data_IF_223683614446
#
_entry.id   IF_223683614446
#
_cell.length_a   1.000
_cell.length_b   1.000
_cell.length_c   1.000
_cell.angle_alpha   90.00
_cell.angle_beta   90.00
_cell.angle_gamma   90.00
#
_symmetry.space_group_name_H-M   'P 1'
#
loop_
_entity.id
_entity.type
_entity.pdbx_description
1 polymer ?
#
# COMPACT_ATOMS: atom_id res chain seq x y z
N UNK A 1 -24.03 6.58 1.92
CA UNK A 1 -22.95 5.44 1.27
C UNK A 1 -22.26 4.69 2.26
N UNK A 2 -22.56 3.16 1.90
CA UNK A 2 -22.24 1.97 2.69
C UNK A 2 -21.07 1.93 3.70
N UNK A 3 -19.43 2.45 3.05
CA UNK A 3 -18.37 2.72 3.86
C UNK A 3 -18.36 3.87 4.51
N UNK A 4 -19.31 4.72 4.31
CA UNK A 4 -19.23 5.93 5.45
C UNK A 4 -19.91 5.41 7.08
N UNK A 5 -21.48 4.96 7.02
CA UNK A 5 -21.33 4.36 8.14
C UNK A 5 -20.79 3.13 8.79
N UNK A 6 -19.35 2.75 8.35
CA UNK A 6 -19.33 2.04 9.06
C UNK A 6 -17.92 2.16 9.37
N UNK A 7 -17.09 3.40 8.58
CA UNK A 7 -16.08 3.66 9.28
C UNK A 7 -16.06 4.84 9.82
N UNK A 8 -16.90 5.90 9.81
CA UNK A 8 -17.00 7.08 10.46
C UNK A 8 -17.28 6.54 12.12
N UNK A 9 -18.05 6.21 12.51
CA UNK A 9 -18.44 5.44 13.85
C UNK A 9 -16.83 4.77 14.31
N UNK A 10 -15.89 4.55 13.62
CA UNK A 10 -14.42 4.17 14.24
C UNK A 10 -13.53 5.06 13.98
N UNK A 11 -14.08 6.30 13.87
CA UNK A 11 -13.34 7.53 13.93
C UNK A 11 -11.58 6.95 12.52
N UNK A 12 -12.68 6.16 11.47
CA UNK A 12 -11.58 5.81 10.68
C UNK A 12 -11.65 6.40 9.16
N UNK A 13 -10.55 6.28 8.09
CA UNK A 13 -10.53 6.78 6.88
C UNK A 13 -9.86 5.40 6.32
N UNK A 14 -10.66 5.44 4.73
CA UNK A 14 -10.27 4.79 3.62
C UNK A 14 -10.01 5.53 2.58
N UNK A 15 -8.74 5.15 2.01
CA UNK A 15 -8.37 5.18 0.88
C UNK A 15 -9.42 4.46 -0.37
N UNK A 16 -10.43 4.78 -1.09
CA UNK A 16 -11.31 4.62 -1.49
C UNK A 16 -10.65 4.11 -3.15
N UNK A 17 -10.32 3.36 -3.61
CA UNK A 17 -9.62 2.73 -4.58
C UNK A 17 -10.88 3.00 -6.19
N UNK A 18 -10.51 3.38 -7.22
CA UNK A 18 -11.25 3.74 -8.29
C UNK A 18 -10.74 3.52 -9.74
N UNK A 19 -11.13 2.92 -10.28
CA UNK A 19 -10.80 2.80 -12.06
C UNK A 19 -11.22 4.70 -12.95
N UNK A 20 -10.89 5.23 -13.59
CA UNK A 20 -10.81 6.45 -14.37
C UNK A 20 -12.90 6.57 -14.57
N UNK A 21 -12.99 5.55 -15.20
CA UNK A 21 -14.69 5.78 -14.87
C UNK A 21 -15.27 6.02 -13.96
N UNK A 22 -14.83 5.87 -12.43
CA UNK A 22 -15.62 6.56 -11.63
C UNK A 22 -14.80 7.44 -10.87
N UNK A 23 -13.83 7.94 -11.07
CA UNK A 23 -13.28 9.33 -11.18
C UNK A 23 -13.94 9.95 -10.37
N UNK A 24 -15.42 10.92 -11.02
CA UNK A 24 -15.98 11.89 -10.38
C UNK A 24 -16.76 11.40 -9.25
N UNK A 25 -17.30 9.95 -9.12
CA UNK A 25 -17.96 9.55 -8.16
C UNK A 25 -17.05 9.47 -6.27
N UNK A 26 -16.22 8.60 -6.84
CA UNK A 26 -15.16 9.43 -5.70
C UNK A 26 -14.92 10.70 -5.71
N UNK A 27 -14.81 11.49 -6.23
CA UNK A 27 -14.40 13.01 -6.25
C UNK A 27 -15.15 13.21 -5.34
N UNK A 28 -16.69 13.32 -5.64
CA UNK A 28 -17.72 14.28 -4.68
C UNK A 28 -17.90 13.23 -3.58
N UNK A 29 -18.10 11.46 -3.55
CA UNK A 29 -17.48 11.03 -2.20
C UNK A 29 -16.63 11.93 -1.10
N UNK A 30 -15.27 11.81 -1.56
CA UNK A 30 -14.58 12.72 -1.03
C UNK A 30 -14.77 14.02 -0.29
N UNK A 31 -15.34 15.13 -1.30
CA UNK A 31 -15.79 16.30 -1.23
C UNK A 31 -17.06 16.62 0.18
N UNK A 32 -17.88 15.10 0.33
CA UNK A 32 -18.98 15.29 0.42
C UNK A 32 -18.72 14.60 1.88
N UNK A 33 -17.28 13.77 2.20
CA UNK A 33 -16.94 12.77 3.56
C UNK A 33 -15.43 12.87 3.49
N UNK A 34 -14.95 14.23 3.59
CA UNK A 34 -13.68 13.94 3.82
C UNK A 34 -12.80 13.33 5.17
N UNK A 35 -13.82 13.37 5.50
CA UNK A 35 -12.98 12.87 7.45
C UNK A 35 -13.30 11.29 7.14
N UNK A 36 -13.56 10.71 5.62
CA UNK A 36 -13.94 9.48 5.71
C UNK A 36 -13.18 8.77 4.34
N UNK A 37 -13.26 9.59 3.44
CA UNK A 37 -13.04 9.21 2.21
C UNK A 37 -11.24 10.00 1.72
N UNK A 38 -10.69 9.19 1.39
CA UNK A 38 -9.55 9.76 1.00
C UNK A 38 -9.09 8.78 -0.82
N UNK A 39 -9.43 9.71 -2.09
CA UNK A 39 -9.32 8.76 -2.83
C UNK A 39 -8.24 8.75 -3.86
N UNK A 40 -8.42 7.63 -3.97
CA UNK A 40 -7.17 6.60 -4.89
C UNK A 40 -7.36 6.25 -6.56
N UNK A 41 -6.71 6.45 -7.64
CA UNK A 41 -7.45 5.75 -8.69
C UNK A 41 -6.97 4.19 -9.27
N UNK A 42 -7.17 4.03 -9.73
CA UNK A 42 -6.39 2.68 -10.32
C UNK A 42 -5.83 2.77 -11.46
N UNK A 43 -4.83 2.27 -11.84
CA UNK A 43 -4.32 2.63 -13.62
C UNK A 43 -3.59 1.27 -14.02
N UNK A 44 -4.02 0.85 -15.36
CA UNK A 44 -3.20 -0.20 -16.19
C UNK A 44 -1.92 0.38 -16.69
N UNK A 45 -0.96 0.10 -16.44
CA UNK A 45 0.47 0.76 -16.36
C UNK A 45 1.12 0.81 -18.32
N UNK A 46 0.01 -0.43 -18.87
CA UNK A 46 0.51 -0.89 -20.28
C UNK A 46 -0.38 -0.15 -20.99
N UNK A 47 -1.31 0.43 -20.25
CA UNK A 47 -2.52 1.78 -21.36
C UNK A 47 -1.26 2.84 -21.58
N UNK A 48 -1.39 3.22 -23.22
CA UNK A 48 -0.56 4.23 -24.00
C UNK A 48 -0.83 5.40 -23.10
N UNK A 49 -2.66 5.69 -22.39
CA UNK A 49 -3.12 6.64 -21.91
C UNK A 49 -2.72 6.87 -20.15
N UNK A 50 -1.93 5.60 -19.89
CA UNK A 50 -1.45 6.20 -18.40
C UNK A 50 -0.63 6.97 -17.66
N UNK A 51 -0.22 7.91 -18.46
CA UNK A 51 0.67 8.92 -18.18
C UNK A 51 -1.12 10.48 -17.76
N UNK A 52 -1.68 10.09 -19.20
CA UNK A 52 -3.05 11.21 -18.88
C UNK A 52 -3.73 10.89 -17.69
N UNK A 53 -3.91 9.14 -17.41
CA UNK A 53 -5.04 9.42 -16.66
C UNK A 53 -4.55 9.07 -14.87
N UNK A 54 -2.93 9.68 -15.00
CA UNK A 54 -2.54 10.18 -13.79
C UNK A 54 -2.51 11.32 -13.33
N UNK A 55 -2.51 12.24 -14.77
CA UNK A 55 -2.18 13.36 -14.80
C UNK A 55 -4.50 14.09 -14.08
N UNK A 56 -5.34 13.52 -15.15
CA UNK A 56 -6.78 13.44 -14.73
C UNK A 56 -7.01 12.97 -13.03
N UNK A 57 -6.26 11.70 -12.29
CA UNK A 57 -6.55 11.92 -11.03
C UNK A 57 -6.02 12.95 -10.07
N UNK A 58 -4.92 13.30 -10.71
CA UNK A 58 -4.04 14.46 -10.07
C UNK A 58 -5.01 15.61 -9.89
N UNK A 59 -5.29 16.10 -11.16
CA UNK A 59 -6.23 17.23 -11.19
C UNK A 59 -7.76 17.23 -10.65
N UNK A 60 -8.30 16.25 -10.43
CA UNK A 60 -9.07 16.16 -9.30
C UNK A 60 -8.95 15.36 -7.94
N UNK A 61 -7.87 15.84 -7.35
CA UNK A 61 -7.44 15.95 -5.66
C UNK A 61 -7.12 14.47 -5.34
N UNK A 62 -6.96 13.59 -6.75
CA UNK A 62 -6.75 11.90 -5.60
C UNK A 62 -5.45 12.10 -5.24
N UNK A 63 -4.52 11.15 -4.35
CA UNK A 63 -3.92 11.49 -3.36
C UNK A 63 -2.62 9.64 -3.78
N UNK A 64 -3.50 8.87 -4.38
CA UNK A 64 -2.68 7.82 -5.02
C UNK A 64 -3.20 7.01 -5.84
N UNK A 65 -2.18 5.60 -6.62
CA UNK A 65 -2.40 5.47 -7.27
C UNK A 65 -2.33 4.17 -7.56
N UNK A 66 -3.12 3.24 -7.67
CA UNK A 66 -2.81 1.68 -7.70
C UNK A 66 -2.29 0.98 -8.75
N UNK A 67 -2.08 0.20 -8.81
CA UNK A 67 -1.38 -0.82 -10.06
C UNK A 67 -1.19 -2.10 -9.89
N UNK A 68 -1.94 -2.82 -10.51
CA UNK A 68 -1.48 -4.62 -10.43
C UNK A 68 -1.27 -4.69 -12.15
N UNK A 69 -0.74 -6.19 -12.00
CA UNK A 69 -0.66 -7.13 -13.39
C UNK A 69 -0.19 -6.49 -14.63
N UNK A 70 1.06 -6.32 -13.94
CA UNK A 70 1.90 -5.46 -15.04
C UNK A 70 2.33 -6.43 -16.55
N UNK A 71 2.25 -6.12 -17.54
CA UNK A 71 3.04 -7.03 -18.72
C UNK A 71 4.89 -7.45 -18.31
N UNK A 72 5.38 -6.44 -17.99
CA UNK A 72 6.85 -6.77 -17.47
C UNK A 72 6.87 -6.61 -15.85
N UNK A 73 8.38 -6.36 -15.24
CA UNK A 73 8.65 -6.55 -14.10
C UNK A 73 8.02 -4.66 -13.65
N UNK A 74 8.21 -4.60 -12.56
CA UNK A 74 7.54 -3.44 -11.74
C UNK A 74 9.01 -2.53 -12.21
N UNK A 75 10.15 -2.85 -12.24
CA UNK A 75 11.18 -2.15 -12.66
C UNK A 75 11.90 -2.09 -13.73
N UNK A 76 11.23 -2.42 -14.89
CA UNK A 76 11.49 -2.47 -16.25
C UNK A 76 11.44 -0.58 -16.29
N UNK A 77 12.53 -0.82 -17.14
CA UNK A 77 13.08 0.98 -17.55
C UNK A 77 11.62 1.75 -18.53
N UNK A 78 10.84 0.91 -19.21
CA UNK A 78 9.51 0.93 -19.77
C UNK A 78 8.49 2.27 -18.72
N UNK A 79 8.35 1.50 -17.65
CA UNK A 79 7.37 2.06 -16.41
C UNK A 79 8.31 3.22 -15.80
N UNK A 80 9.17 3.75 -16.24
CA UNK A 80 10.06 5.27 -15.77
C UNK A 80 9.46 6.17 -15.96
N UNK A 81 8.80 6.76 -16.49
CA UNK A 81 8.52 8.45 -17.43
C UNK A 81 6.83 8.09 -15.88
N UNK A 82 6.40 6.55 -16.14
CA UNK A 82 5.28 7.48 -14.96
C UNK A 82 5.39 7.23 -13.64
N UNK A 83 6.76 6.51 -13.48
CA UNK A 83 7.21 6.57 -11.84
C UNK A 83 7.69 8.01 -11.26
N UNK A 84 8.58 8.94 -12.81
CA UNK A 84 8.80 10.00 -12.81
C UNK A 84 7.29 11.39 -12.47
N UNK A 85 6.54 10.42 -13.14
CA UNK A 85 5.27 11.49 -12.99
C UNK A 85 4.75 11.55 -11.69
N UNK A 86 4.40 10.21 -11.52
CA UNK A 86 3.97 10.17 -10.22
C UNK A 86 4.51 10.76 -9.28
N UNK A 87 5.98 10.71 -8.92
CA UNK A 87 6.77 11.55 -7.90
C UNK A 87 6.25 12.83 -8.31
N UNK A 88 6.61 13.79 -9.78
CA UNK A 88 6.44 14.86 -9.76
C UNK A 88 4.97 15.35 -9.15
N UNK A 89 3.93 14.41 -9.45
CA UNK A 89 2.20 15.19 -8.89
C UNK A 89 2.30 14.05 -7.43
N UNK A 90 3.14 13.56 -6.54
CA UNK A 90 3.37 13.63 -5.56
C UNK A 90 2.32 12.81 -4.91
N UNK A 91 1.68 11.58 -6.14
CA UNK A 91 1.07 10.86 -5.06
C UNK A 91 2.03 9.40 -5.03
N UNK A 92 1.07 8.99 -4.03
CA UNK A 92 1.67 7.57 -3.32
C UNK A 92 1.34 6.65 -4.58
N UNK A 93 2.72 5.86 -4.62
CA UNK A 93 2.35 4.61 -5.84
C UNK A 93 1.81 3.41 -5.07
N UNK A 94 0.91 2.76 -5.01
CA UNK A 94 0.06 1.26 -4.48
C UNK A 94 0.30 0.66 -5.35
N UNK A 95 1.86 -0.63 -5.37
CA UNK A 95 2.03 -1.66 -6.31
C UNK A 95 0.94 -3.00 -5.71
N UNK A 96 0.37 -3.65 -6.45
CA UNK A 96 0.49 -5.05 -6.20
C UNK A 96 1.06 -5.92 -6.36
N UNK A 97 2.04 -6.82 -5.24
CA UNK A 97 3.39 -7.64 -4.93
C UNK A 97 2.61 -8.71 -5.03
N UNK A 98 3.29 -9.52 -4.91
CA UNK A 98 2.76 -10.95 -4.65
C UNK A 98 1.58 -11.80 -5.64
N UNK A 99 1.35 -13.00 -5.15
CA UNK A 99 0.25 -13.81 -5.87
C UNK A 99 -0.80 -13.26 -6.26
N UNK A 100 -1.27 -13.20 -7.26
CA UNK A 100 -2.55 -12.69 -8.00
C UNK A 100 -4.26 -13.68 -7.53
N UNK A 101 -4.99 -13.13 -6.89
CA UNK A 101 -5.87 -14.20 -6.93
C UNK A 101 -7.25 -13.90 -8.26
N UNK A 102 -7.77 -15.13 -8.89
CA UNK A 102 -8.51 -14.79 -9.54
C UNK A 102 -8.34 -15.90 -10.63
N UNK A 103 -9.40 -16.03 -11.52
CA UNK A 103 -8.87 -16.91 -12.81
C UNK A 103 -8.87 -15.60 -14.04
N UNK A 104 -7.64 -15.58 -15.07
CA UNK A 104 -8.34 -14.44 -15.81
C UNK A 104 -8.70 -15.52 -17.08
N UNK A 105 -9.30 -15.01 -18.13
CA UNK A 105 -9.52 -15.61 -19.01
C UNK A 105 -8.82 -14.69 -20.45
N UNK A 106 -7.54 -14.12 -20.00
CA UNK A 106 -6.62 -12.99 -20.82
C UNK A 106 -5.66 -13.83 -21.08
N UNK A 107 -5.18 -13.97 -22.56
CA UNK A 107 -4.25 -14.79 -23.36
C UNK A 107 -3.22 -14.28 -22.71
N UNK A 108 -2.51 -13.59 -21.83
CA UNK A 108 -1.19 -13.04 -21.21
C UNK A 108 -1.58 -13.20 -20.26
N UNK A 109 -1.91 -14.44 -19.49
CA UNK A 109 -1.86 -14.39 -17.55
C UNK A 109 -0.98 -13.85 -17.32
N UNK A 110 -1.29 -12.68 -16.39
CA UNK A 110 -0.87 -12.08 -15.28
C UNK A 110 0.52 -13.12 -14.40
N UNK A 111 1.49 -12.88 -14.38
CA UNK A 111 2.33 -13.34 -13.45
C UNK A 111 3.02 -12.65 -12.16
N UNK A 112 2.70 -13.45 -11.00
CA UNK A 112 3.39 -13.18 -10.03
C UNK A 112 4.68 -12.78 -9.93
N UNK A 113 5.48 -13.33 -10.47
CA UNK A 113 6.94 -13.06 -11.24
C UNK A 113 7.64 -11.71 -11.08
N UNK A 114 6.73 -11.32 -11.99
CA UNK A 114 6.88 -9.62 -12.66
C UNK A 114 6.53 -8.60 -11.38
N UNK A 115 5.49 -9.03 -10.24
CA UNK A 115 5.74 -8.36 -9.15
C UNK A 115 6.05 -8.84 -8.06
N UNK A 116 7.24 -8.93 -7.81
CA UNK A 116 8.11 -9.39 -6.68
C UNK A 116 8.95 -7.80 -5.72
N UNK A 117 8.65 -7.98 -4.66
CA UNK A 117 9.17 -7.00 -3.77
C UNK A 117 10.16 -6.53 -4.05
N UNK A 118 11.61 -7.26 -4.37
CA UNK A 118 12.74 -6.49 -5.10
C UNK A 118 12.80 -5.64 -6.05
N UNK A 119 11.90 -5.40 -6.60
CA UNK A 119 11.31 -4.36 -8.01
C UNK A 119 11.14 -3.27 -7.04
N UNK A 120 10.67 -3.13 -5.93
CA UNK A 120 10.27 -2.33 -5.62
C UNK A 120 11.25 -1.27 -4.79
N UNK A 121 12.15 -2.02 -4.76
CA UNK A 121 13.59 -1.73 -4.38
C UNK A 121 14.32 -0.79 -5.05
N UNK A 122 14.15 -1.50 -6.39
CA UNK A 122 14.88 -0.50 -7.57
C UNK A 122 14.32 0.72 -7.94
N UNK A 123 12.90 1.10 -7.55
CA UNK A 123 12.29 1.86 -8.11
C UNK A 123 12.36 2.58 -6.54
N UNK A 124 12.16 2.35 -5.39
CA UNK A 124 12.45 3.42 -4.27
C UNK A 124 13.77 3.87 -4.50
N UNK A 125 14.79 3.61 -4.68
CA UNK A 125 16.10 4.14 -5.05
C UNK A 125 16.13 4.94 -5.88
N UNK A 126 15.68 4.66 -7.15
CA UNK A 126 15.32 5.47 -8.51
C UNK A 126 14.65 6.56 -8.29
N UNK A 127 13.39 7.09 -7.25
CA UNK A 127 12.65 7.96 -7.25
C UNK A 127 12.66 7.98 -5.78
N UNK A 128 13.41 9.03 -5.48
CA UNK A 128 13.57 8.31 -3.60
C UNK A 128 12.42 10.02 -3.22
N UNK A 129 11.91 10.33 -3.73
CA UNK A 129 10.85 11.08 -3.34
C UNK A 129 9.25 10.81 -3.38
N UNK A 130 9.44 10.20 -4.39
CA UNK A 130 8.18 8.57 -4.45
C UNK A 130 7.78 8.03 -3.08
N UNK A 131 6.64 7.99 -2.95
CA UNK A 131 6.36 7.09 -1.71
C UNK A 131 5.42 6.30 -2.26
N UNK A 132 5.92 4.87 -2.01
CA UNK A 132 5.71 3.67 -2.63
C UNK A 132 5.11 2.50 -1.12
N UNK A 133 4.23 2.13 -1.95
CA UNK A 133 3.60 1.14 -0.84
C UNK A 133 3.27 -0.22 -1.59
N UNK A 134 4.12 -1.18 -1.35
CA UNK A 134 3.47 -2.52 -2.33
C UNK A 134 2.34 -3.59 -0.54
N UNK A 135 1.50 -3.97 -1.45
CA UNK A 135 0.62 -4.68 -0.95
C UNK A 135 0.74 -5.81 -0.55
N UNK A 136 0.27 -6.63 0.34
CA UNK A 136 0.35 -7.86 0.73
C UNK A 136 1.87 -8.20 1.26
N UNK A 137 2.56 -7.52 1.77
CA UNK A 137 4.48 -7.87 2.14
C UNK A 137 4.64 -8.91 1.25
N UNK A 138 4.67 -8.59 0.03
CA UNK A 138 5.40 -9.30 -0.85
C UNK A 138 4.45 -10.87 -1.24
N UNK A 139 3.51 -11.70 -0.64
CA UNK A 139 3.05 -12.71 -0.28
C UNK A 139 3.50 -13.54 -1.82
N UNK A 140 4.07 -14.88 -1.66
CA UNK A 140 5.12 -15.54 -0.08
C UNK A 140 5.88 -14.74 -0.15
N UNK A 141 6.62 -13.85 -0.81
CA UNK A 141 8.30 -13.36 -0.79
C UNK A 141 8.33 -12.26 0.30
N UNK A 142 7.89 -12.88 1.90
CA UNK A 142 8.19 -12.08 2.61
C UNK A 142 9.43 -11.07 2.93
N UNK A 143 10.46 -12.21 2.96
CA UNK A 143 11.82 -12.06 3.16
C UNK A 143 12.34 -10.49 2.29
N UNK A 144 11.96 -10.88 1.13
CA UNK A 144 12.30 -10.01 0.38
C UNK A 144 11.67 -8.28 0.57
N UNK A 145 10.12 -8.40 0.63
CA UNK A 145 9.78 -7.19 1.26
C UNK A 145 10.12 -6.42 2.21
N UNK A 146 10.60 -7.24 3.39
CA UNK A 146 11.29 -6.76 4.14
C UNK A 146 12.68 -6.14 4.33
N UNK A 147 13.23 -6.97 3.20
CA UNK A 147 14.75 -6.61 3.29
C UNK A 147 14.72 -5.06 2.22
N UNK A 148 13.66 -5.02 1.22
CA UNK A 148 13.60 -3.80 0.76
C UNK A 148 13.08 -2.29 1.52
N UNK A 149 12.17 -2.84 2.38
CA UNK A 149 11.60 -1.98 3.48
C UNK A 149 12.74 -1.08 3.97
N UNK A 150 13.21 -2.74 4.69
CA UNK A 150 15.13 -2.14 5.38
C UNK A 150 16.05 -1.01 5.44
N UNK A 151 15.64 -1.02 3.80
CA UNK A 151 16.73 -0.38 2.85
C UNK A 151 15.84 1.24 2.43
N UNK A 152 14.88 0.98 2.04
CA UNK A 152 14.02 1.88 1.59
C UNK A 152 13.72 2.96 2.37
N UNK A 153 13.67 4.10 2.62
CA UNK A 153 13.41 5.02 3.54
C UNK A 153 11.81 4.98 3.18
N UNK A 154 11.58 5.42 1.73
CA UNK A 154 9.98 5.58 1.27
C UNK A 154 9.07 4.30 0.65
N UNK A 155 9.49 3.61 1.07
CA UNK A 155 8.85 2.12 1.05
C UNK A 155 8.14 1.73 2.37
N UNK A 156 6.84 1.46 1.82
CA UNK A 156 6.07 0.74 3.34
C UNK A 156 5.13 -0.39 2.32
N UNK A 157 4.79 -1.39 3.35
CA UNK A 157 3.96 -2.39 3.24
C UNK A 157 2.68 -2.35 4.12
N UNK A 158 1.65 -3.15 3.08
CA UNK A 158 0.48 -3.58 3.79
C UNK A 158 0.81 -5.46 4.16
N UNK A 159 -0.73 -5.77 5.49
CA UNK A 159 -0.30 -7.24 4.95
C UNK A 159 -1.73 -7.68 4.66
N UNK A 160 -2.50 -6.67 3.88
CA UNK A 160 -3.70 -7.02 3.26
C UNK A 160 -3.60 -8.79 2.45
N UNK A 161 -4.69 -9.11 2.59
CA UNK A 161 -5.14 -10.59 1.31
C UNK A 161 -4.32 -11.11 1.98
N UNK A 162 -2.81 -10.89 2.55
CA UNK A 162 -2.14 -12.00 3.13
C UNK A 162 -2.73 -13.31 3.41
N UNK A 163 -2.21 -14.53 2.69
CA UNK A 163 -2.17 -15.39 3.49
C UNK A 163 -1.77 -16.05 5.02
N UNK A 164 -0.69 -15.29 5.01
CA UNK A 164 0.40 -15.84 6.09
C UNK A 164 -0.72 -14.53 7.60
N UNK A 165 -1.78 -13.42 7.33
CA UNK A 165 -1.89 -13.40 8.63
C UNK A 165 -3.43 -13.48 8.61
N UNK A 166 -3.85 -14.03 8.03
CA UNK A 166 -5.38 -15.46 7.30
C UNK A 166 -5.08 -16.24 8.35
N UNK A 167 -4.28 -17.01 7.52
CA UNK A 167 -3.78 -18.26 8.21
C UNK A 167 -2.93 -19.38 9.29
N UNK A 168 -1.71 -18.19 9.24
CA UNK A 168 -1.10 -18.70 10.34
C UNK A 168 -1.16 -19.07 11.30
N UNK A 169 -0.71 -20.43 12.25
CA UNK A 169 -1.18 -20.61 13.24
C UNK A 169 -0.38 -19.84 14.43
N UNK A 170 1.22 -19.35 14.00
CA UNK A 170 2.02 -19.05 14.87
C UNK A 170 2.33 -17.47 14.08
N UNK A 171 1.02 -16.02 14.69
CA UNK A 171 1.59 -14.93 13.99
C UNK A 171 3.29 -14.46 14.44
N UNK A 172 3.51 -15.23 15.87
CA UNK A 172 5.09 -14.15 15.77
C UNK A 172 5.71 -14.57 15.03
N UNK A 173 5.91 -15.33 13.92
CA UNK A 173 6.52 -15.42 12.80
C UNK A 173 6.86 -14.32 11.70
N UNK A 174 5.93 -13.42 11.81
CA UNK A 174 6.11 -11.90 11.45
C UNK A 174 7.32 -11.03 12.07
N UNK A 175 7.93 -11.46 13.58
CA UNK A 175 9.33 -11.14 13.99
C UNK A 175 10.64 -11.61 13.35
N UNK A 176 10.30 -12.80 12.49
CA UNK A 176 11.33 -13.22 11.91
C UNK A 176 11.60 -12.50 10.40
N UNK A 177 10.42 -11.80 9.85
CA UNK A 177 10.58 -11.01 8.74
C UNK A 177 10.90 -10.13 9.07
N UNK A 178 10.56 -9.11 10.09
CA UNK A 178 10.56 -7.97 10.32
C UNK A 178 11.20 -7.74 11.74
N UNK A 179 12.55 -8.19 12.02
CA UNK A 179 13.31 -8.35 12.62
C UNK A 179 14.36 -7.21 13.19
N UNK A 180 14.52 -6.32 12.58
CA UNK A 180 15.17 -4.93 13.20
C UNK A 180 14.71 -3.85 13.66
N UNK A 181 15.52 -3.32 15.21
CA UNK A 181 14.93 -2.46 15.92
C UNK A 181 15.16 -1.04 15.11
N UNK A 182 15.74 -0.91 14.12
CA UNK A 182 16.26 0.57 13.94
C UNK A 182 17.42 0.62 13.31
N UNK A 183 17.90 1.60 13.19
CA UNK A 183 19.16 1.61 12.41
C UNK A 183 20.23 0.77 12.84
N UNK A 184 20.92 0.20 11.83
CA UNK A 184 22.06 -0.97 11.85
C UNK A 184 23.73 -0.80 11.47
N UNK A 185 24.59 -1.32 11.26
CA UNK A 185 25.38 -0.39 10.33
C UNK A 185 25.00 -1.37 8.89
N UNK A 186 24.25 -1.92 8.93
CA UNK A 186 23.75 -2.69 7.29
C UNK A 186 22.34 -2.52 7.34
N UNK A 187 21.73 -0.95 7.34
CA UNK A 187 20.76 -0.74 7.12
C UNK A 187 20.45 1.03 6.49
N UNK A 188 19.46 1.07 5.85
CA UNK A 188 19.58 2.63 6.11
C UNK A 188 19.83 3.34 7.16
N UNK A 189 20.80 4.64 7.26
CA UNK A 189 20.86 5.35 8.32
C UNK A 189 19.38 5.90 8.95
N UNK A 190 18.21 5.93 8.51
CA UNK A 190 17.24 6.53 8.40
C UNK A 190 16.00 5.08 8.88
N UNK A 191 16.44 4.24 8.89
CA UNK A 191 15.47 3.47 9.48
C UNK A 191 15.04 3.24 10.77
N UNK A 192 13.68 2.98 10.42
CA UNK A 192 12.62 3.01 11.51
C UNK A 192 13.07 1.59 12.05
N UNK A 193 12.06 1.13 13.36
CA UNK A 193 11.36 -0.20 13.76
C UNK A 193 10.71 -0.78 12.64
N UNK A 194 11.14 -1.90 12.55
CA UNK A 194 10.63 -2.73 11.43
C UNK A 194 9.04 -2.64 11.03
N UNK A 195 7.69 -3.08 12.23
CA UNK A 195 7.04 -2.71 11.87
C UNK A 195 6.01 -1.30 11.55
N UNK A 196 7.11 -0.66 11.82
CA UNK A 196 6.67 0.75 11.88
C UNK A 196 6.41 1.44 9.94
N UNK A 197 7.15 0.00 9.46
CA UNK A 197 7.45 0.17 7.38
C UNK A 197 5.86 -0.54 7.35
N UNK A 198 5.12 -0.89 8.17
CA UNK A 198 3.54 -1.21 7.63
C UNK A 198 2.72 -0.34 7.93
N UNK A 199 1.95 -0.40 7.10
CA UNK A 199 0.23 0.75 7.02
C UNK A 199 -0.34 -0.34 7.00
N UNK A 200 -1.76 -0.11 7.92
CA UNK A 200 -3.02 -0.10 7.93
C UNK A 200 -3.47 -0.56 6.87
N UNK A 201 -4.06 -1.77 6.27
CA UNK A 201 -5.30 -1.93 4.94
C UNK A 201 -6.19 -2.68 5.64
N UNK A 202 -6.80 -2.64 4.34
CA UNK A 202 -8.47 -4.17 4.69
C UNK A 202 -8.49 -4.86 3.40
N UNK A 203 -7.99 -4.54 1.91
CA UNK A 203 -8.78 -5.19 0.65
C UNK A 203 -9.66 -6.18 0.57
N UNK A 204 -10.73 -5.46 1.53
CA UNK A 204 -12.37 -6.37 1.92
C UNK A 204 -13.27 -4.99 2.04
N UNK A 205 -14.16 -5.92 1.71
CA UNK A 205 -15.86 -4.98 2.14
C UNK A 205 -15.75 -4.40 3.03
N UNK A 206 -16.17 -3.13 3.40
CA UNK A 206 -15.83 -2.11 4.56
C UNK A 206 -16.58 -2.75 5.78
N UNK A 207 -17.47 -3.96 5.42
CA UNK A 207 -18.06 -4.63 6.79
C UNK A 207 -17.53 -5.39 7.18
N UNK A 208 -15.79 -5.59 6.84
CA UNK A 208 -15.06 -6.97 7.62
C UNK A 208 -13.83 -5.54 8.52
N UNK A 209 -14.02 -4.45 8.58
CA UNK A 209 -13.34 -3.65 9.11
C UNK A 209 -12.89 -3.92 10.31
N UNK A 210 -14.08 -4.84 11.04
CA UNK A 210 -13.45 -4.78 12.44
C UNK A 210 -12.81 -6.26 12.85
N UNK A 211 -13.18 -7.15 11.83
CA UNK A 211 -12.14 -8.40 11.58
C UNK A 211 -11.38 -8.60 11.15
N UNK A 212 -10.55 -7.23 9.99
CA UNK A 212 -9.51 -6.82 9.71
C UNK A 212 -8.44 -6.11 10.97
N UNK A 213 -9.18 -5.11 11.69
CA UNK A 213 -8.31 -4.88 12.88
C UNK A 213 -8.06 -5.73 13.72
N UNK A 214 -9.06 -6.70 14.06
CA UNK A 214 -8.93 -7.73 15.39
C UNK A 214 -7.70 -8.85 14.46
N UNK A 215 -7.67 -8.89 13.37
CA UNK A 215 -6.57 -9.76 12.86
C UNK A 215 -4.70 -8.79 13.29
N UNK A 216 -5.00 -7.76 12.57
CA UNK A 216 -3.77 -6.65 12.86
C UNK A 216 -3.30 -6.70 14.09
N UNK A 217 -4.48 -6.41 14.89
CA UNK A 217 -4.01 -6.75 16.53
C UNK A 217 -3.53 -7.72 17.01
N UNK A 218 -4.00 -9.16 16.78
CA UNK A 218 -3.45 -10.41 17.08
C UNK A 218 -2.21 -10.36 16.51
N UNK A 219 -1.47 -10.11 15.33
CA UNK A 219 -0.35 -9.88 15.03
C UNK A 219 0.48 -9.07 15.80
N UNK A 220 0.47 -8.05 15.84
CA UNK A 220 1.14 -7.38 16.79
C UNK A 220 1.00 -7.60 18.00
N UNK A 221 0.26 -7.91 18.73
CA UNK A 221 0.41 -8.31 20.09
C UNK A 221 1.25 -9.52 19.69
N UNK A 222 1.13 -10.78 19.42
CA UNK A 222 1.93 -12.15 18.96
C UNK A 222 3.13 -11.52 19.19
N UNK A 223 3.54 -10.55 18.05
CA UNK A 223 5.09 -10.14 17.82
C UNK A 223 5.43 -8.89 19.08
N UNK A 224 4.80 -8.30 20.05
CA UNK A 224 4.78 -7.67 21.32
C UNK A 224 5.43 -6.22 20.84
N UNK A 225 4.53 -5.16 19.91
CA UNK A 225 4.82 -4.42 19.34
C UNK A 225 4.23 -3.30 19.77
N UNK A 226 5.18 -2.24 20.35
CA UNK A 226 4.26 -0.82 21.23
C UNK A 226 3.63 -0.60 20.66
N UNK A 227 3.03 0.32 21.62
CA UNK A 227 1.49 0.82 21.36
C UNK A 227 1.37 2.02 20.74
N UNK A 228 2.64 3.37 21.09
CA UNK A 228 3.43 4.03 19.96
C UNK A 228 3.75 3.54 18.25
N UNK A 229 4.09 2.41 18.21
CA UNK A 229 4.05 1.85 16.50
C UNK A 229 3.13 1.44 16.45
N UNK A 230 2.01 0.60 16.80
CA UNK A 230 0.60 0.62 16.56
C UNK A 230 -0.18 2.23 16.16
N UNK A 231 0.30 2.71 16.27
CA UNK A 231 -0.39 4.52 16.24
C UNK A 231 -0.23 4.89 14.65
N UNK A 232 1.27 4.17 14.88
CA UNK A 232 1.65 4.48 13.25
C UNK A 232 1.11 3.95 12.11
N UNK A 233 1.71 2.54 13.15
CA UNK A 233 0.39 1.02 11.78
C UNK A 233 -0.81 1.59 11.42
N UNK A 234 -1.77 1.97 12.46
CA UNK A 234 -2.92 1.84 12.13
C UNK A 234 -3.37 3.40 11.71
N UNK A 235 -2.55 4.22 11.47
CA UNK A 235 -3.02 5.97 10.51
C UNK A 235 -1.66 6.51 11.01
N UNK A 236 -0.97 6.79 11.44
CA UNK A 236 -0.18 8.32 11.90
C UNK A 236 0.70 8.13 10.70
N UNK A 237 1.38 7.46 10.07
CA UNK A 237 2.35 7.00 9.10
C UNK A 237 1.65 7.06 7.78
N UNK A 238 0.79 6.83 7.43
CA UNK A 238 -0.03 6.71 5.98
C UNK A 238 -0.60 8.05 6.13
N UNK A 239 -1.28 8.83 7.46
CA UNK A 239 -1.65 10.15 7.29
C UNK A 239 -0.86 11.45 6.93
N UNK A 240 0.39 11.52 7.20
CA UNK A 240 1.91 11.65 7.24
C UNK A 240 2.35 11.67 5.85
N UNK A 241 1.99 11.16 4.81
CA UNK A 241 2.32 10.58 3.84
C UNK A 241 1.38 11.41 2.89
N UNK A 242 0.13 11.03 2.78
CA UNK A 242 -0.99 11.87 2.52
C UNK A 242 -1.38 13.04 2.88
N UNK A 243 -0.19 13.65 3.63
CA UNK A 243 -0.66 14.95 4.55
C UNK A 243 -2.69 15.52 4.58
N UNK A 244 -2.68 14.16 5.10
CA UNK A 244 -4.67 14.19 5.87
C UNK A 244 -4.30 14.16 7.30
N UNK A 245 -5.19 15.05 7.76
CA UNK A 245 -4.77 15.13 9.87
C UNK A 245 -5.92 14.07 10.17
N UNK A 246 -5.06 13.47 11.12
CA UNK A 246 -5.90 12.34 11.95
C UNK A 246 -6.14 12.91 13.11
N UNK A 247 -7.62 12.65 13.07
CA UNK A 247 -8.33 13.03 14.43
C UNK A 247 -8.06 12.38 15.97
N UNK A 248 -7.89 12.85 17.07
CA UNK A 248 -7.49 12.80 18.27
C UNK A 248 -8.48 11.81 18.32
#
# INVERSE_FOLDING_TARGET
MRLVKVYRPRNAMACVLTPLSGLEVVKKAAAEHPDVVIPYGVINVDDPKAAAHLQAFADAGFRGIKMHTPKYNWDDFGYSPLYEKLQALKLVALFHTGIVSGNSDEPEPSSMARMRPSFLHTIARSFPRLVIQGAHLGNPWYDEAAEAARWEKNLYFDVTGSTLIKKARNLAIFKDYLWWEGPTAHSSPDAVYAFEKLVFGTDEDPENLDACLARYEAMLTACGVPEASRKKIYGETLAKILGVKVRP
#
